data_IF_078940390368
#
_entry.id   IF_078940390368
#
_cell.length_a   1.000
_cell.length_b   1.000
_cell.length_c   1.000
_cell.angle_alpha   90.00
_cell.angle_beta   90.00
_cell.angle_gamma   90.00
#
_symmetry.space_group_name_H-M   'P 1'
#
loop_
_entity.id
_entity.type
_entity.pdbx_description
1 polymer ?
#
# COMPACT_ATOMS: atom_id res chain seq x y z
N UNK A 1 71.75 4.47 25.98
CA UNK A 1 70.43 5.23 25.80
C UNK A 1 69.78 5.98 24.67
N UNK A 2 70.32 5.57 22.95
CA UNK A 2 69.80 6.52 22.12
C UNK A 2 69.49 5.84 20.87
N UNK A 3 68.72 4.68 20.74
CA UNK A 3 68.78 3.82 19.39
C UNK A 3 67.52 3.75 19.57
N UNK A 4 66.26 4.08 20.10
CA UNK A 4 64.84 3.72 20.36
C UNK A 4 63.91 4.52 19.62
N UNK A 5 64.83 6.03 19.55
CA UNK A 5 63.59 6.57 18.47
C UNK A 5 63.28 6.72 16.54
N UNK A 6 64.25 5.89 16.11
CA UNK A 6 64.11 5.97 15.10
C UNK A 6 63.75 4.90 14.30
N UNK A 7 63.08 3.80 14.76
CA UNK A 7 62.80 2.83 14.30
C UNK A 7 60.84 3.00 14.53
N UNK A 8 60.00 3.70 15.22
CA UNK A 8 58.90 4.26 15.35
C UNK A 8 58.48 5.06 14.19
N UNK A 9 59.60 5.94 13.74
CA UNK A 9 59.47 6.81 12.66
C UNK A 9 58.87 6.32 11.71
N UNK A 10 59.90 5.21 10.60
CA UNK A 10 59.73 4.11 9.74
C UNK A 10 58.71 3.83 9.46
N UNK A 11 58.17 3.21 10.63
CA UNK A 11 56.31 2.77 10.74
C UNK A 11 55.61 3.46 10.12
N UNK A 12 55.27 4.39 10.22
CA UNK A 12 54.71 5.55 10.21
C UNK A 12 54.45 5.92 8.63
N UNK A 13 55.23 5.71 7.89
CA UNK A 13 55.40 6.10 6.75
C UNK A 13 55.21 5.30 5.75
N UNK A 14 54.83 4.01 5.85
CA UNK A 14 54.52 2.80 4.79
C UNK A 14 52.51 2.59 5.02
N UNK A 15 52.46 3.06 5.72
CA UNK A 15 50.34 3.02 5.89
C UNK A 15 49.69 3.80 5.03
N UNK A 16 50.40 5.15 4.88
CA UNK A 16 49.32 6.19 4.25
C UNK A 16 49.67 5.38 2.64
N UNK A 17 48.73 4.29 1.93
CA UNK A 17 48.78 4.83 0.57
C UNK A 17 47.36 5.73 0.18
N UNK A 18 48.04 6.83 -1.22
CA UNK A 18 47.26 7.75 -1.05
C UNK A 18 45.56 7.17 -1.37
N UNK A 19 45.03 6.98 -0.77
CA UNK A 19 42.76 6.94 -1.24
C UNK A 19 42.95 7.87 -2.42
N UNK A 20 43.11 7.51 -3.61
CA UNK A 20 42.66 8.93 -4.59
C UNK A 20 40.91 8.39 -4.69
N UNK A 21 40.26 9.87 -3.82
CA UNK A 21 38.99 10.33 -4.36
C UNK A 21 38.54 9.61 -6.17
N UNK A 22 37.89 9.05 -6.26
CA UNK A 22 37.27 8.72 -7.76
C UNK A 22 35.98 8.90 -8.05
N UNK A 23 35.29 9.73 -8.93
CA UNK A 23 34.07 9.81 -9.40
C UNK A 23 33.67 8.86 -10.41
N UNK A 24 32.49 8.16 -9.77
CA UNK A 24 31.33 7.07 -10.68
C UNK A 24 30.14 7.79 -10.99
N UNK A 25 29.81 8.15 -12.32
CA UNK A 25 28.84 8.61 -13.31
C UNK A 25 28.53 7.17 -14.28
N UNK A 26 27.17 7.42 -14.68
CA UNK A 26 26.74 6.39 -15.82
C UNK A 26 25.12 6.78 -15.75
N UNK A 27 24.78 5.69 -16.91
CA UNK A 27 23.06 6.20 -17.07
C UNK A 27 22.45 4.58 -17.12
N UNK A 28 21.14 5.21 -16.53
CA UNK A 28 20.55 3.58 -16.59
C UNK A 28 19.02 4.04 -17.37
N UNK A 29 19.16 3.11 -18.28
CA UNK A 29 18.33 2.75 -19.64
C UNK A 29 17.44 1.41 -19.75
N UNK A 30 16.56 1.70 -20.10
CA UNK A 30 15.76 -0.07 -20.22
C UNK A 30 16.11 -0.44 -21.74
N UNK A 31 15.61 -1.76 -22.30
CA UNK A 31 16.19 -2.24 -22.81
C UNK A 31 15.93 -1.78 -24.90
N UNK A 32 14.82 -0.65 -24.70
CA UNK A 32 14.69 0.27 -25.52
C UNK A 32 15.37 1.24 -25.83
N UNK A 33 16.39 2.17 -24.44
CA UNK A 33 17.34 2.89 -24.84
C UNK A 33 16.59 3.87 -23.94
N UNK A 34 14.99 3.65 -23.72
CA UNK A 34 14.34 4.99 -22.81
C UNK A 34 15.56 5.52 -21.60
N UNK A 35 15.39 6.37 -20.96
CA UNK A 35 16.38 6.65 -19.55
C UNK A 35 15.33 6.22 -18.44
N UNK A 36 15.80 5.59 -17.50
CA UNK A 36 15.09 5.12 -16.44
C UNK A 36 15.57 6.02 -15.15
N UNK A 37 14.57 6.95 -14.68
CA UNK A 37 14.44 7.94 -13.73
C UNK A 37 13.95 7.16 -12.26
N UNK A 38 14.58 7.65 -11.24
CA UNK A 38 14.14 7.27 -10.20
C UNK A 38 15.17 5.79 -9.57
N UNK A 39 15.67 5.18 -10.36
CA UNK A 39 16.60 4.26 -10.45
C UNK A 39 17.70 3.84 -8.94
N UNK A 40 17.86 3.83 -8.10
CA UNK A 40 18.66 3.34 -7.03
C UNK A 40 19.97 2.89 -7.51
N UNK A 41 20.80 3.73 -7.89
CA UNK A 41 22.53 2.86 -7.73
C UNK A 41 22.65 2.69 -6.13
N UNK A 42 23.51 1.41 -5.74
CA UNK A 42 24.49 1.36 -4.96
C UNK A 42 26.01 1.03 -5.03
N UNK A 43 26.86 1.49 -3.96
CA UNK A 43 27.82 0.68 -4.15
C UNK A 43 28.19 -0.31 -2.68
N UNK A 44 28.51 -1.30 -3.42
CA UNK A 44 28.71 -2.16 -2.46
C UNK A 44 29.64 -1.94 -1.47
N UNK A 45 29.37 -2.57 -0.02
CA UNK A 45 29.80 -2.14 1.03
C UNK A 45 29.93 -0.55 1.45
N UNK A 46 29.02 0.06 0.87
CA UNK A 46 29.27 1.68 0.68
C UNK A 46 28.10 1.85 1.27
N UNK A 47 27.84 3.34 2.20
CA UNK A 47 26.72 3.62 2.66
C UNK A 47 26.17 4.47 1.47
N UNK A 48 26.43 4.58 0.69
CA UNK A 48 26.14 5.68 -0.54
C UNK A 48 25.14 5.08 -1.77
N UNK A 49 24.35 5.64 -1.52
CA UNK A 49 23.29 5.18 -2.62
C UNK A 49 23.10 6.72 -3.61
N UNK A 50 22.77 6.92 -4.98
CA UNK A 50 22.22 7.74 -5.86
C UNK A 50 21.18 7.38 -6.61
N UNK A 51 20.23 8.24 -6.75
CA UNK A 51 19.41 8.03 -7.52
C UNK A 51 19.29 8.84 -8.91
N UNK A 52 18.91 8.51 -9.85
CA UNK A 52 18.69 8.70 -11.66
C UNK A 52 17.90 9.52 -11.29
N UNK A 53 18.71 10.56 -12.28
CA UNK A 53 17.78 11.90 -12.67
C UNK A 53 16.92 11.80 -13.65
N UNK A 54 15.37 12.56 -14.30
CA UNK A 54 14.97 12.38 -15.20
C UNK A 54 15.74 11.94 -16.75
N UNK A 55 16.71 12.09 -17.01
CA UNK A 55 17.49 11.76 -18.16
C UNK A 55 18.09 10.26 -17.61
N UNK A 56 17.97 9.46 -16.52
CA UNK A 56 18.28 8.28 -16.11
C UNK A 56 19.86 8.85 -15.45
N UNK A 57 20.41 9.60 -15.14
CA UNK A 57 21.67 9.75 -15.22
C UNK A 57 22.28 9.76 -13.47
N UNK A 58 23.28 9.10 -12.97
CA UNK A 58 23.37 8.99 -11.96
C UNK A 58 24.75 9.13 -11.30
N UNK A 59 25.56 9.86 -10.44
CA UNK A 59 26.74 10.46 -9.81
C UNK A 59 26.96 10.08 -8.58
N UNK A 60 28.40 9.70 -8.42
CA UNK A 60 29.17 9.30 -6.82
C UNK A 60 30.22 10.43 -6.99
N UNK A 61 30.38 11.39 -6.65
CA UNK A 61 32.00 11.97 -6.41
C UNK A 61 31.83 11.70 -4.87
N UNK A 62 33.78 11.73 -4.86
CA UNK A 62 35.00 11.58 -3.93
C UNK A 62 34.41 9.99 -3.36
N UNK A 63 34.68 9.16 -3.90
CA UNK A 63 34.34 7.79 -3.65
C UNK A 63 35.81 7.02 -3.16
N UNK A 64 36.10 6.93 -2.43
CA UNK A 64 37.25 6.44 -1.50
C UNK A 64 37.58 4.94 -1.47
N UNK A 65 36.78 4.08 -1.92
CA UNK A 65 36.90 2.57 -1.93
C UNK A 65 37.80 2.50 -3.26
N UNK A 66 38.25 1.39 -3.39
CA UNK A 66 39.51 1.16 -4.11
C UNK A 66 38.86 0.03 -4.84
N UNK A 67 38.12 -0.68 -4.46
CA UNK A 67 36.94 -2.12 -4.98
C UNK A 67 35.82 -1.44 -5.15
N UNK A 68 35.02 -1.68 -6.29
CA UNK A 68 33.64 -1.02 -6.58
C UNK A 68 32.86 -1.89 -7.36
N UNK A 69 32.09 -2.12 -6.70
CA UNK A 69 30.75 -3.07 -7.07
C UNK A 69 29.49 -2.01 -7.40
N UNK A 70 28.83 -2.22 -8.08
CA UNK A 70 27.71 -1.32 -8.62
C UNK A 70 26.51 -2.12 -8.29
N UNK A 71 25.16 -1.53 -7.63
CA UNK A 71 24.53 -2.67 -8.36
C UNK A 71 23.34 -1.42 -8.03
N UNK A 72 22.05 -1.81 -9.14
CA UNK A 72 20.93 -0.77 -9.53
C UNK A 72 19.60 -1.32 -9.55
N UNK A 73 19.13 -0.78 -8.79
CA UNK A 73 17.62 -1.12 -8.59
C UNK A 73 16.61 -0.42 -9.34
N UNK A 74 15.64 -0.47 -9.92
CA UNK A 74 14.10 -0.20 -10.15
C UNK A 74 13.21 -0.54 -10.02
N UNK A 75 11.92 -0.35 -9.77
CA UNK A 75 10.89 -1.00 -9.92
C UNK A 75 10.58 -1.38 -11.57
N UNK A 76 9.87 -2.74 -11.28
CA UNK A 76 9.96 -2.92 -12.87
C UNK A 76 10.86 -3.24 -14.04
N UNK A 77 12.00 -3.23 -13.38
CA UNK A 77 12.87 -3.81 -14.19
C UNK A 77 13.92 -4.73 -12.75
N UNK A 78 14.52 -5.76 -13.54
CA UNK A 78 15.45 -6.69 -13.45
C UNK A 78 16.71 -5.88 -12.71
N UNK A 79 17.32 -5.98 -11.13
CA UNK A 79 18.30 -5.12 -10.92
C UNK A 79 19.51 -5.31 -11.50
N UNK A 80 20.45 -4.58 -11.92
CA UNK A 80 21.98 -4.43 -12.18
C UNK A 80 22.82 -4.72 -11.66
N UNK A 81 23.77 -5.17 -11.91
CA UNK A 81 25.15 -5.70 -11.45
C UNK A 81 26.57 -5.11 -11.92
N UNK A 82 26.97 -4.72 -11.98
CA UNK A 82 28.41 -3.74 -12.33
C UNK A 82 29.76 -4.18 -11.26
N UNK A 83 30.65 -5.51 -11.09
CA UNK A 83 32.14 -4.96 -11.02
C UNK A 83 33.49 -4.46 -11.57
N UNK A 84 33.39 -3.44 -10.85
CA UNK A 84 34.64 -2.45 -11.80
C UNK A 84 35.67 -3.11 -11.16
N UNK A 85 36.05 -3.72 -10.34
CA UNK A 85 37.38 -3.95 -9.43
C UNK A 85 38.32 -2.85 -9.07
N UNK A 86 39.36 -2.69 -8.80
CA UNK A 86 40.02 -1.42 -8.15
C UNK A 86 39.96 -0.85 -9.37
N UNK A 87 39.71 0.43 -8.96
CA UNK A 87 39.07 1.69 -9.99
C UNK A 87 40.37 2.84 -9.22
N UNK A 88 41.21 3.27 -10.21
CA UNK A 88 42.23 4.37 -9.30
C UNK A 88 41.82 6.21 -10.70
N UNK A 89 40.19 5.91 -11.23
CA UNK A 89 40.09 7.07 -11.98
C UNK A 89 39.06 7.35 -11.95
N UNK A 90 38.30 8.35 -12.44
CA UNK A 90 36.83 8.24 -12.80
C UNK A 90 36.31 7.23 -14.25
N UNK A 91 35.32 6.82 -13.62
CA UNK A 91 34.61 6.10 -14.09
C UNK A 91 33.34 6.07 -14.79
N UNK A 92 32.75 6.33 -16.28
CA UNK A 92 31.36 5.92 -16.72
C UNK A 92 30.93 4.51 -17.08
N UNK A 93 29.78 4.03 -16.29
CA UNK A 93 29.23 3.06 -15.97
C UNK A 93 27.57 3.07 -15.78
N UNK A 94 27.34 2.68 -17.64
CA UNK A 94 25.90 2.79 -18.09
C UNK A 94 25.35 1.24 -17.96
N UNK A 95 23.89 1.48 -17.41
CA UNK A 95 23.28 0.23 -17.18
C UNK A 95 22.07 -0.19 -18.12
N UNK A 96 21.58 -1.15 -18.98
CA UNK A 96 20.76 -1.51 -19.61
C UNK A 96 20.20 -2.72 -18.86
N UNK A 97 18.58 -1.63 -18.21
CA UNK A 97 18.00 -2.99 -17.24
C UNK A 97 16.61 -3.60 -18.07
N UNK A 98 16.43 -4.83 -17.88
CA UNK A 98 15.86 -5.55 -18.74
C UNK A 98 14.41 -5.00 -17.99
N UNK A 99 13.15 -5.13 -18.23
CA UNK A 99 11.82 -5.32 -17.57
C UNK A 99 11.70 -6.44 -16.67
N UNK A 100 11.21 -6.20 -15.56
CA UNK A 100 11.49 -7.18 -14.52
C UNK A 100 10.27 -8.32 -15.11
N UNK A 101 10.19 -9.55 -14.86
CA UNK A 101 9.09 -10.48 -14.56
C UNK A 101 8.65 -9.77 -13.03
N UNK A 102 7.44 -10.09 -13.01
CA UNK A 102 6.83 -10.26 -11.53
C UNK A 102 7.62 -10.61 -10.18
N UNK A 103 8.56 -11.64 -10.49
CA UNK A 103 9.49 -12.49 -9.94
C UNK A 103 10.63 -11.62 -9.22
N UNK A 104 10.85 -10.67 -10.05
CA UNK A 104 11.96 -9.64 -9.62
C UNK A 104 11.37 -8.38 -8.84
N UNK A 105 10.29 -8.51 -8.53
CA UNK A 105 9.84 -7.02 -8.10
C UNK A 105 10.57 -7.02 -6.63
N UNK A 106 10.97 -5.92 -6.01
CA UNK A 106 11.18 -5.76 -5.06
C UNK A 106 9.76 -6.18 -3.90
N UNK A 107 9.89 -6.57 -2.99
CA UNK A 107 8.66 -6.53 -1.76
C UNK A 107 9.10 -5.36 -0.78
N UNK A 108 8.46 -4.60 -0.58
CA UNK A 108 8.74 -3.38 0.31
C UNK A 108 7.54 -3.76 1.76
N UNK A 109 6.97 -4.52 1.61
CA UNK A 109 6.17 -4.81 3.30
C UNK A 109 7.29 -5.62 3.51
N UNK A 110 8.01 -6.82 3.12
CA UNK A 110 9.20 -7.00 3.33
C UNK A 110 10.44 -6.24 4.19
N UNK A 111 10.73 -6.44 5.71
CA UNK A 111 11.57 -5.82 6.18
C UNK A 111 12.87 -5.73 5.60
N UNK A 112 13.47 -7.00 4.92
CA UNK A 112 14.55 -6.94 4.61
C UNK A 112 14.78 -6.89 3.19
N UNK A 113 13.50 -6.10 2.48
CA UNK A 113 12.95 -5.61 1.00
C UNK A 113 13.35 -6.62 -0.33
N UNK A 114 13.93 -7.50 -0.02
CA UNK A 114 14.18 -8.71 -1.24
C UNK A 114 13.59 -8.54 -2.36
N UNK A 115 13.54 -9.25 -3.23
CA UNK A 115 12.68 -9.70 -4.34
C UNK A 115 12.30 -10.32 -4.04
N UNK A 116 11.09 -11.24 -4.83
CA UNK A 116 10.21 -12.71 -4.90
C UNK A 116 10.47 -13.61 -4.90
N UNK A 117 11.65 -13.52 -5.53
CA UNK A 117 13.10 -14.71 -5.57
C UNK A 117 13.89 -15.26 -4.68
N UNK A 118 14.11 -13.93 -3.93
CA UNK A 118 14.70 -13.95 -2.77
C UNK A 118 14.55 -14.13 -1.61
N UNK A 119 12.90 -14.00 -1.75
CA UNK A 119 12.04 -13.72 -0.21
C UNK A 119 12.33 -14.92 0.39
N UNK A 120 12.71 -15.59 1.49
CA UNK A 120 12.36 -16.59 2.16
C UNK A 120 11.06 -17.39 2.52
N UNK A 121 9.81 -16.33 2.67
CA UNK A 121 8.33 -16.38 2.82
C UNK A 121 7.46 -16.24 1.38
N UNK A 122 6.33 -17.06 1.73
CA UNK A 122 5.24 -17.08 0.42
C UNK A 122 5.17 -15.29 0.46
N UNK A 123 5.88 -15.27 -0.79
CA UNK A 123 5.05 -13.18 -1.27
C UNK A 123 4.71 -13.56 -2.60
N UNK A 124 3.26 -12.66 -2.84
CA UNK A 124 2.68 -12.90 -4.01
C UNK A 124 2.55 -11.33 -4.52
N UNK A 125 3.29 -10.54 -5.98
CA UNK A 125 3.23 -9.59 -5.99
C UNK A 125 2.51 -9.39 -7.05
N UNK A 126 1.79 -8.11 -7.48
CA UNK A 126 0.60 -7.86 -8.51
C UNK A 126 1.31 -6.92 -9.07
N UNK A 127 1.68 -6.16 -10.02
CA UNK A 127 2.76 -4.64 -10.45
C UNK A 127 1.85 -4.13 -11.07
N UNK A 128 1.77 -2.83 -11.50
CA UNK A 128 1.23 -1.84 -11.98
C UNK A 128 0.31 -2.33 -13.15
N UNK A 129 0.87 -2.69 -14.39
CA UNK A 129 0.50 -3.68 -15.49
C UNK A 129 -0.24 -4.26 -15.26
N UNK A 130 -0.56 -5.15 -14.21
CA UNK A 130 -1.55 -6.34 -14.19
C UNK A 130 -2.49 -5.77 -13.20
N UNK A 131 -2.26 -4.56 -12.52
CA UNK A 131 -3.82 -4.27 -11.38
C UNK A 131 -4.61 -3.63 -13.08
N UNK A 132 -3.85 -3.05 -13.00
CA UNK A 132 -4.99 -2.04 -13.99
C UNK A 132 -5.48 -2.82 -15.17
N UNK A 133 -5.53 -4.14 -15.52
CA UNK A 133 -6.19 -5.25 -16.32
C UNK A 133 -7.14 -5.69 -15.63
N UNK A 134 -6.78 -6.14 -14.23
CA UNK A 134 -7.85 -6.71 -13.11
C UNK A 134 -8.33 -6.18 -12.21
N UNK A 135 -7.90 -4.64 -11.94
CA UNK A 135 -8.96 -4.14 -11.09
C UNK A 135 -10.31 -4.07 -11.09
N UNK A 136 -10.86 -4.04 -10.10
CA UNK A 136 -12.27 -4.11 -9.64
C UNK A 136 -12.95 -3.60 -8.48
N UNK A 137 -14.07 -3.13 -8.32
CA UNK A 137 -14.40 -2.27 -7.59
C UNK A 137 -14.10 -2.46 -5.73
N UNK A 138 -13.67 -3.65 -5.78
CA UNK A 138 -12.97 -4.18 -4.18
C UNK A 138 -12.23 -4.85 -4.37
N UNK A 139 -11.26 -4.67 -3.52
CA UNK A 139 -9.76 -5.42 -3.16
C UNK A 139 -9.77 -6.66 -3.02
N UNK A 140 -11.25 -7.48 -2.02
CA UNK A 140 -11.12 -8.99 -2.87
C UNK A 140 -11.29 -9.29 -4.56
N UNK A 141 -12.40 -8.27 -4.87
CA UNK A 141 -12.23 -9.35 -6.34
C UNK A 141 -10.92 -9.16 -7.42
N UNK A 142 -10.40 -7.57 -6.61
CA UNK A 142 -8.95 -7.71 -7.75
C UNK A 142 -8.17 -9.02 -7.28
N UNK A 143 -8.36 -9.22 -6.02
CA UNK A 143 -7.13 -10.31 -5.33
C UNK A 143 -7.35 -11.68 -5.73
N UNK A 144 -9.00 -12.18 -6.01
CA UNK A 144 -9.24 -13.34 -5.99
C UNK A 144 -8.75 -14.70 -6.75
N UNK A 145 -7.92 -14.25 -7.94
CA UNK A 145 -7.07 -14.70 -8.47
C UNK A 145 -5.89 -14.85 -8.19
N UNK A 146 -5.16 -14.26 -6.99
CA UNK A 146 -4.02 -14.79 -6.59
C UNK A 146 -4.05 -15.81 -5.72
N UNK A 147 -2.54 -17.01 -5.97
CA UNK A 147 -2.43 -18.09 -5.11
C UNK A 147 -2.78 -17.57 -3.61
N UNK A 148 -3.67 -18.58 -3.53
CA UNK A 148 -4.10 -18.66 -1.92
C UNK A 148 -4.80 -17.26 -1.54
N UNK A 149 -5.23 -17.09 -2.63
CA UNK A 149 -6.26 -15.63 -1.87
C UNK A 149 -7.78 -16.07 -2.49
N UNK A 150 -8.78 -15.64 -1.72
CA UNK A 150 -10.35 -15.78 -2.37
C UNK A 150 -10.94 -14.56 -2.07
N UNK A 151 -12.24 -14.33 -2.13
CA UNK A 151 -12.82 -13.09 -1.99
C UNK A 151 -14.12 -13.59 -1.19
N UNK A 152 -14.49 -12.61 -0.33
CA UNK A 152 -15.74 -12.72 -0.13
C UNK A 152 -16.76 -12.48 -0.99
N UNK A 153 -18.01 -12.39 -1.13
CA UNK A 153 -18.98 -11.85 -2.38
C UNK A 153 -20.28 -11.96 -1.40
N UNK A 154 -20.72 -10.39 -1.39
CA UNK A 154 -21.89 -10.00 -1.02
C UNK A 154 -22.46 -9.04 -2.08
N UNK A 155 -21.96 -9.02 -3.10
CA UNK A 155 -22.08 -8.19 -4.25
C UNK A 155 -21.33 -7.92 -5.16
N UNK A 156 -21.30 -7.33 -5.93
CA UNK A 156 -20.03 -6.89 -7.44
C UNK A 156 -19.58 -6.04 -6.56
N UNK A 157 -20.02 -5.33 -5.42
CA UNK A 157 -19.25 -3.66 -4.80
C UNK A 157 -18.68 -3.99 -3.59
N UNK A 158 -19.53 -5.48 -2.77
CA UNK A 158 -19.23 -5.57 -1.17
C UNK A 158 -18.34 -6.87 -1.27
N UNK A 159 -17.38 -6.99 -1.13
CA UNK A 159 -16.23 -8.40 -0.40
C UNK A 159 -14.73 -7.66 -0.21
N UNK A 160 -14.10 -8.59 0.46
CA UNK A 160 -13.10 -8.80 1.16
C UNK A 160 -12.18 -9.77 0.74
N UNK A 161 -10.55 -9.61 0.87
CA UNK A 161 -10.05 -10.41 0.95
C UNK A 161 -9.76 -11.67 1.69
N UNK A 162 -9.77 -13.02 1.11
CA UNK A 162 -9.74 -13.92 2.18
C UNK A 162 -8.63 -14.79 1.88
N UNK A 163 -7.54 -15.13 3.20
CA UNK A 163 -6.53 -15.73 2.37
C UNK A 163 -6.16 -16.76 3.46
N UNK A 164 -5.95 -18.36 2.85
CA UNK A 164 -5.61 -18.96 3.90
C UNK A 164 -7.17 -19.48 4.50
N UNK A 165 -8.41 -19.74 4.06
CA UNK A 165 -9.56 -19.47 4.44
C UNK A 165 -9.82 -18.33 5.87
N UNK A 166 -8.93 -17.45 6.41
CA UNK A 166 -9.13 -15.98 6.82
C UNK A 166 -9.34 -14.84 6.25
N UNK A 167 -10.51 -14.51 7.13
CA UNK A 167 -10.94 -13.28 6.24
C UNK A 167 -11.19 -11.81 7.54
N UNK A 168 -12.03 -11.14 7.31
CA UNK A 168 -11.95 -9.75 8.14
C UNK A 168 -11.02 -9.04 9.17
N UNK A 169 -10.81 -9.26 10.11
CA UNK A 169 -10.20 -9.23 11.47
C UNK A 169 -8.80 -9.52 11.00
N UNK A 170 -8.93 -10.99 10.73
CA UNK A 170 -7.43 -11.70 10.50
C UNK A 170 -6.75 -11.53 8.99
N UNK A 171 -7.35 -10.81 8.23
CA UNK A 171 -6.63 -10.48 7.06
C UNK A 171 -5.73 -9.00 7.03
N UNK A 172 -4.94 -8.79 7.41
CA UNK A 172 -4.77 -7.46 7.79
C UNK A 172 -3.93 -6.72 6.66
N UNK A 173 -4.79 -5.66 6.27
CA UNK A 173 -5.03 -4.54 5.20
C UNK A 173 -3.93 -3.27 6.10
N UNK A 174 -3.01 -3.24 4.95
CA UNK A 174 -2.23 -1.88 5.06
C UNK A 174 -1.69 -1.42 3.35
N UNK A 175 -1.40 0.09 3.69
CA UNK A 175 -1.10 0.89 2.49
C UNK A 175 0.37 1.57 3.11
N UNK A 176 1.34 1.15 2.02
CA UNK A 176 2.85 2.01 2.44
C UNK A 176 3.53 1.52 3.47
N UNK A 177 2.74 -0.24 4.35
CA UNK A 177 2.93 -0.44 5.12
C UNK A 177 2.53 -0.04 6.55
N UNK A 178 1.66 0.99 6.25
CA UNK A 178 0.73 1.43 7.38
C UNK A 178 -0.89 0.67 7.50
N UNK A 179 -1.55 0.85 8.36
CA UNK A 179 -2.57 -0.26 8.82
C UNK A 179 -3.51 1.09 7.85
N UNK A 180 -4.57 0.64 7.30
CA UNK A 180 -5.56 1.43 6.80
C UNK A 180 -6.42 1.76 8.19
N UNK A 181 -7.02 1.22 8.31
CA UNK A 181 -7.63 1.60 10.36
C UNK A 181 -8.95 2.17 9.73
N UNK A 182 -9.82 1.24 8.83
CA UNK A 182 -11.16 1.07 8.52
C UNK A 182 -12.05 0.33 9.49
N UNK A 183 -13.05 0.72 9.89
CA UNK A 183 -14.09 -0.28 10.49
C UNK A 183 -15.01 -1.32 9.63
N UNK A 184 -14.56 -1.38 8.53
CA UNK A 184 -14.93 -1.87 7.49
C UNK A 184 -15.17 -3.83 7.99
N UNK A 185 -13.84 -3.93 9.16
CA UNK A 185 -13.85 -5.18 9.15
C UNK A 185 -14.72 -5.98 10.41
N UNK A 186 -15.73 -4.87 10.75
CA UNK A 186 -16.73 -4.93 11.75
C UNK A 186 -17.56 -6.04 11.29
N UNK A 187 -18.22 -5.80 9.91
CA UNK A 187 -19.10 -6.71 9.05
C UNK A 187 -18.35 -7.23 8.18
N UNK A 188 -18.55 -8.49 7.65
CA UNK A 188 -17.96 -9.59 6.87
C UNK A 188 -18.51 -8.43 4.94
N UNK A 189 -19.82 -7.90 5.67
CA UNK A 189 -20.03 -7.84 4.02
C UNK A 189 -19.93 -6.44 3.60
N UNK A 190 -18.69 -5.36 4.41
CA UNK A 190 -18.42 -4.31 4.21
C UNK A 190 -17.08 -4.05 3.20
N UNK A 191 -16.44 -3.35 2.42
CA UNK A 191 -15.91 -3.05 1.58
C UNK A 191 -14.71 -2.24 2.31
N UNK A 192 -13.89 -2.85 2.52
CA UNK A 192 -12.49 -2.08 2.44
C UNK A 192 -11.80 -0.64 1.98
N UNK A 193 -11.87 0.14 3.07
CA UNK A 193 -11.57 1.63 2.50
C UNK A 193 -10.09 1.67 1.79
N UNK A 194 -10.07 1.18 1.25
CA UNK A 194 -8.69 1.09 0.22
C UNK A 194 -8.87 1.57 -1.64
N UNK A 195 -7.89 2.41 -1.86
CA UNK A 195 -7.85 2.64 -3.30
C UNK A 195 -6.91 1.85 -3.87
N UNK A 196 -6.90 1.44 -5.50
CA UNK A 196 -5.65 0.96 -6.04
C UNK A 196 -5.78 2.07 -7.18
N UNK A 197 -5.94 2.83 -7.35
CA UNK A 197 -5.86 3.72 -8.79
C UNK A 197 -5.03 4.26 -8.71
N UNK A 198 -3.87 4.63 -7.60
CA UNK A 198 -2.29 4.90 -7.95
C UNK A 198 -1.39 3.68 -7.86
N UNK A 199 -1.78 2.50 -7.05
CA UNK A 199 -1.36 1.62 -6.71
C UNK A 199 -0.37 0.92 -7.44
N UNK A 200 1.16 0.87 -7.48
CA UNK A 200 2.35 0.68 -8.44
C UNK A 200 2.13 -0.91 -8.14
N UNK A 201 2.40 -1.52 -6.68
CA UNK A 201 2.14 -3.33 -6.91
C UNK A 201 1.33 -3.21 -5.79
N UNK A 202 0.27 -4.67 -5.61
CA UNK A 202 -0.63 -4.92 -4.65
C UNK A 202 0.66 -6.49 -3.69
N UNK A 203 0.91 -6.22 -2.46
CA UNK A 203 1.75 -7.68 -1.89
C UNK A 203 0.70 -8.09 -0.87
N UNK A 204 0.86 -9.42 -1.24
CA UNK A 204 0.46 -10.11 -0.31
C UNK A 204 1.27 -11.34 -0.03
N UNK A 205 1.52 -10.76 1.68
CA UNK A 205 2.64 -11.70 2.33
C UNK A 205 1.63 -12.97 3.07
N UNK A 206 2.35 -14.01 3.52
CA UNK A 206 1.86 -15.42 4.14
C UNK A 206 2.92 -15.68 4.87
N UNK A 207 2.73 -16.52 6.75
CA UNK A 207 3.57 -17.13 7.43
C UNK A 207 4.63 -15.83 7.74
N UNK A 208 5.47 -16.06 7.78
CA UNK A 208 6.56 -15.40 9.04
C UNK A 208 6.67 -14.20 8.75
N UNK A 209 6.79 -13.57 7.52
CA UNK A 209 6.75 -12.65 6.99
C UNK A 209 5.32 -11.63 7.84
N UNK A 210 4.87 -12.15 8.13
CA UNK A 210 3.19 -11.02 8.40
C UNK A 210 3.34 -10.47 10.18
N UNK A 211 4.57 -11.55 10.62
CA UNK A 211 5.16 -10.88 12.08
C UNK A 211 5.44 -9.40 12.56
N UNK A 212 5.96 -8.71 11.56
CA UNK A 212 6.48 -7.66 11.73
C UNK A 212 5.04 -6.45 11.74
N UNK A 213 3.69 -7.09 11.10
CA UNK A 213 2.91 -6.52 11.27
C UNK A 213 1.52 -6.71 12.69
N UNK A 214 2.48 -6.98 13.75
CA UNK A 214 1.35 -7.02 14.67
C UNK A 214 0.49 -8.26 14.85
N UNK A 215 -0.64 -7.99 15.57
CA UNK A 215 -1.69 -9.23 15.93
C UNK A 215 -2.72 -8.73 14.43
N UNK A 216 -4.04 -9.21 14.45
CA UNK A 216 -4.38 -9.22 13.31
C UNK A 216 -3.86 -9.67 12.12
N UNK A 217 -2.70 -10.29 11.54
CA UNK A 217 -2.21 -10.59 10.28
C UNK A 217 -2.13 -11.80 10.26
N UNK A 218 -3.36 -13.25 10.99
CA UNK A 218 -3.38 -14.08 10.90
C UNK A 218 -2.83 -15.12 9.39
N UNK A 219 -4.52 -14.27 8.73
CA UNK A 219 -4.50 -14.83 7.92
C UNK A 219 -2.77 -14.70 6.70
N UNK A 220 -2.61 -13.30 6.47
CA UNK A 220 -1.64 -12.86 5.98
C UNK A 220 -1.97 -11.06 5.86
N UNK A 221 -1.24 -10.77 5.12
CA UNK A 221 -1.02 -9.17 5.12
C UNK A 221 -1.00 -8.96 3.86
N UNK A 222 -2.35 -7.81 3.26
CA UNK A 222 -2.09 -7.00 1.60
C UNK A 222 -1.31 -5.65 2.06
N UNK A 223 -0.64 -5.37 1.42
CA UNK A 223 0.00 -4.25 1.32
C UNK A 223 -0.36 -3.55 -0.28
N UNK A 224 -1.01 -2.47 -0.36
CA UNK A 224 -0.81 -1.81 -0.84
C UNK A 224 0.18 -0.82 -1.38
N UNK A 225 0.85 -0.45 -2.37
CA UNK A 225 1.62 0.44 -2.37
C UNK A 225 1.78 1.35 -3.54
N UNK A 226 1.68 2.63 -3.18
CA UNK A 226 1.33 3.67 -4.00
C UNK A 226 2.62 4.65 -4.18
N UNK A 227 2.18 5.63 -4.67
CA UNK A 227 2.80 6.94 -5.48
C UNK A 227 2.69 8.38 -4.30
N UNK A 228 1.81 8.23 -3.37
CA UNK A 228 1.54 9.45 -2.66
C UNK A 228 2.90 10.01 -2.14
N UNK A 229 3.38 9.53 -1.31
CA UNK A 229 4.81 10.46 -1.25
C UNK A 229 5.88 9.70 -1.91
N UNK A 230 6.54 10.74 -2.79
CA UNK A 230 7.12 10.59 -4.17
C UNK A 230 9.06 10.04 -3.10
N UNK A 231 9.53 8.85 -3.11
CA UNK A 231 10.50 8.80 -2.61
C UNK A 231 12.43 9.49 -3.39
N UNK A 232 11.81 9.89 -4.92
CA UNK A 232 13.20 10.07 -6.10
C UNK A 232 12.81 11.32 -6.62
N UNK A 233 14.05 12.28 -6.49
CA UNK A 233 14.09 13.20 -7.63
C UNK A 233 13.76 13.12 -8.90
N UNK A 234 12.50 13.91 -9.50
CA UNK A 234 11.98 14.02 -10.51
C UNK A 234 12.45 15.14 -11.79
N UNK A 235 12.94 15.34 -12.29
CA UNK A 235 13.23 16.60 -13.21
C UNK A 235 11.54 17.11 -14.25
N UNK A 236 10.93 17.85 -13.79
CA UNK A 236 9.74 17.45 -15.07
C UNK A 236 8.73 17.24 -14.65
N UNK A 237 7.27 16.73 -15.69
CA UNK A 237 6.17 15.85 -15.02
C UNK A 237 5.73 15.07 -15.85
N UNK A 238 5.43 13.74 -14.74
CA UNK A 238 4.80 12.74 -15.61
C UNK A 238 3.66 12.01 -14.91
N UNK A 239 2.69 11.50 -15.85
CA UNK A 239 1.36 11.00 -15.37
C UNK A 239 0.39 10.29 -16.39
N UNK A 240 -0.08 9.97 -15.86
CA UNK A 240 -1.15 9.11 -16.83
C UNK A 240 -2.98 9.55 -16.14
N UNK A 241 -3.58 8.85 -17.43
CA UNK A 241 -5.14 8.77 -16.87
C UNK A 241 -5.67 7.43 -17.91
N UNK A 242 -6.66 7.24 -17.20
CA UNK A 242 -7.44 6.03 -17.70
C UNK A 242 -8.99 6.29 -17.43
N UNK A 243 -9.80 5.94 -18.78
CA UNK A 243 -10.86 6.06 -18.55
C UNK A 243 -11.92 4.18 -19.13
N UNK A 244 -12.80 3.56 -18.03
CA UNK A 244 -13.15 2.65 -18.59
C UNK A 244 -14.92 2.74 -18.26
N UNK A 245 -15.35 1.87 -19.36
CA UNK A 245 -17.25 1.60 -19.25
C UNK A 245 -17.27 0.24 -19.14
N UNK A 246 -18.51 -0.08 -18.17
CA UNK A 246 -18.76 -1.44 -18.19
C UNK A 246 -20.23 -1.20 -18.17
N UNK A 247 -20.79 -2.34 -19.15
CA UNK A 247 -22.34 -2.94 -19.95
C UNK A 247 -22.94 -3.25 -19.25
N UNK A 248 -22.31 -4.20 -17.89
CA UNK A 248 -23.38 -4.73 -17.06
C UNK A 248 -23.57 -4.04 -15.66
N UNK A 249 -23.37 -2.82 -15.45
CA UNK A 249 -23.62 -1.78 -14.67
C UNK A 249 -23.88 -0.63 -15.11
N UNK A 250 -23.86 -0.39 -16.53
CA UNK A 250 -23.97 1.32 -17.08
C UNK A 250 -22.20 1.90 -16.04
N UNK A 251 -21.79 1.00 -15.82
CA UNK A 251 -20.46 1.68 -14.89
C UNK A 251 -19.68 2.68 -16.04
N UNK A 252 -19.25 3.68 -14.91
CA UNK A 252 -17.81 4.84 -16.25
C UNK A 252 -17.03 4.21 -14.62
N UNK A 253 -15.52 4.49 -14.65
CA UNK A 253 -14.44 4.71 -14.44
C UNK A 253 -13.34 5.31 -14.90
N UNK A 254 -13.11 6.73 -14.11
CA UNK A 254 -11.93 7.66 -14.83
C UNK A 254 -10.92 7.89 -13.56
N UNK A 255 -10.07 7.75 -14.26
CA UNK A 255 -8.79 7.84 -13.39
C UNK A 255 -7.84 8.96 -14.19
N UNK A 256 -6.69 9.78 -12.99
CA UNK A 256 -5.52 10.40 -13.30
C UNK A 256 -4.75 10.36 -12.21
N UNK A 257 -3.34 10.16 -12.91
CA UNK A 257 -2.00 10.63 -11.50
C UNK A 257 -1.51 11.40 -12.02
N UNK A 258 -0.61 12.41 -11.78
CA UNK A 258 0.28 13.87 -11.69
C UNK A 258 1.27 13.19 -10.99
N UNK A 259 2.61 13.11 -11.21
CA UNK A 259 3.89 13.21 -10.52
C UNK A 259 4.90 14.40 -11.21
N UNK A 260 5.12 15.27 -10.67
CA UNK A 260 6.13 16.29 -10.93
C UNK A 260 7.15 17.13 -9.89
N UNK A 261 7.73 17.64 -10.46
CA UNK A 261 9.09 17.57 -9.58
C UNK A 261 10.34 19.17 -10.05
N UNK A 262 11.19 19.68 -9.43
CA UNK A 262 12.28 20.06 -9.96
C UNK A 262 13.16 20.33 -8.51
N UNK A 263 14.35 20.26 -8.73
CA UNK A 263 15.47 19.74 -7.77
C UNK A 263 15.34 19.14 -6.64
N UNK A 264 14.93 19.26 -5.63
CA UNK A 264 14.65 18.71 -3.97
C UNK A 264 13.78 18.81 -3.91
N UNK A 265 12.82 19.04 -4.36
CA UNK A 265 11.00 19.41 -4.30
C UNK A 265 9.96 18.66 -5.37
N UNK A 266 9.39 17.26 -5.23
CA UNK A 266 8.28 16.15 -5.81
C UNK A 266 7.05 16.28 -5.27
N UNK A 267 6.33 16.53 -6.46
CA UNK A 267 4.51 16.38 -5.22
C UNK A 267 4.18 15.42 -6.37
N UNK A 268 2.98 15.09 -5.95
CA UNK A 268 2.55 13.94 -6.52
C UNK A 268 0.65 14.29 -6.23
N UNK A 269 -0.37 14.13 -7.29
CA UNK A 269 -1.69 14.31 -7.22
C UNK A 269 -2.15 13.08 -8.01
N UNK A 270 -3.29 12.52 -7.23
CA UNK A 270 -3.96 11.20 -7.93
C UNK A 270 -5.48 11.64 -7.62
N UNK A 271 -6.10 10.72 -8.76
CA UNK A 271 -7.36 11.07 -8.02
C UNK A 271 -8.69 9.87 -8.96
N UNK A 272 -9.79 9.17 -8.42
CA UNK A 272 -10.57 8.57 -9.46
C UNK A 272 -12.05 9.04 -9.11
N UNK A 273 -12.80 9.12 -10.17
CA UNK A 273 -14.17 8.92 -10.15
C UNK A 273 -14.51 7.78 -10.62
N UNK A 274 -15.48 6.59 -10.18
CA UNK A 274 -16.48 5.14 -10.11
C UNK A 274 -17.80 5.39 -9.87
N UNK A 275 -18.66 4.87 -10.69
CA UNK A 275 -20.14 5.20 -10.81
C UNK A 275 -20.52 4.27 -12.01
N UNK A 276 -21.68 3.58 -10.82
CA UNK A 276 -22.26 2.17 -11.80
C UNK A 276 -23.67 2.25 -10.65
N UNK A 277 -24.69 2.12 -11.73
CA UNK A 277 -25.57 1.45 -11.50
C UNK A 277 -25.73 -0.17 -10.92
N UNK A 278 -26.96 -0.17 -10.40
CA UNK A 278 -27.71 -1.94 -10.24
C UNK A 278 -27.33 -2.54 -11.46
N UNK A 279 -26.55 -3.57 -11.04
CA UNK A 279 -25.87 -5.01 -12.55
C UNK A 279 -26.99 -5.57 -12.58
N UNK A 280 -27.12 -5.71 -14.12
CA UNK A 280 -27.77 -6.54 -15.21
C UNK A 280 -27.63 -8.00 -14.50
N UNK A 281 -28.67 -9.20 -14.62
CA UNK A 281 -28.47 -10.59 -14.14
C UNK A 281 -28.87 -10.95 -14.70
N UNK A 282 -29.12 -12.55 -15.28
CA UNK A 282 -29.97 -13.45 -15.99
C UNK A 282 -31.15 -13.54 -15.09
N UNK A 283 -32.69 -13.41 -14.87
CA UNK A 283 -33.63 -13.65 -14.59
C UNK A 283 -33.40 -13.05 -12.97
N UNK A 284 -34.04 -13.60 -11.97
CA UNK A 284 -34.23 -13.02 -10.35
C UNK A 284 -32.77 -13.37 -9.71
N UNK A 285 -32.86 -12.50 -8.58
CA UNK A 285 -31.31 -12.61 -7.22
C UNK A 285 -31.90 -13.76 -7.13
N UNK A 286 -33.04 -13.69 -6.60
CA UNK A 286 -33.74 -14.84 -5.07
C UNK A 286 -33.98 -16.59 -6.02
N UNK A 287 -33.74 -17.41 -4.98
CA UNK A 287 -33.96 -18.33 -5.52
C UNK A 287 -35.69 -18.73 -5.28
N UNK A 288 -36.40 -17.86 -4.44
CA UNK A 288 -37.82 -17.75 -4.27
C UNK A 288 -38.39 -16.25 -4.36
N UNK A 289 -38.53 -15.28 -5.63
CA UNK A 289 -38.63 -14.70 -5.85
C UNK A 289 -39.96 -13.97 -5.12
N UNK A 290 -39.76 -12.67 -4.60
CA UNK A 290 -41.11 -12.16 -4.49
C UNK A 290 -42.35 -11.61 -5.79
N UNK A 291 -43.59 -10.94 -5.44
CA UNK A 291 -44.24 -10.98 -6.41
C UNK A 291 -43.28 -9.38 -6.61
N UNK A 292 -42.58 -8.59 -6.22
CA UNK A 292 -42.21 -7.10 -6.33
C UNK A 292 -40.52 -7.44 -7.07
N UNK A 293 -40.01 -8.27 -7.05
CA UNK A 293 -38.87 -8.67 -7.22
C UNK A 293 -38.15 -8.39 -8.72
N UNK A 294 -37.42 -7.51 -8.93
CA UNK A 294 -37.41 -7.33 -10.47
C UNK A 294 -36.63 -7.97 -10.94
N UNK A 295 -37.29 -8.78 -12.21
CA UNK A 295 -36.26 -9.60 -13.08
C UNK A 295 -35.25 -8.84 -13.98
N UNK A 296 -34.31 -9.35 -13.89
CA UNK A 296 -32.81 -8.62 -14.53
C UNK A 296 -31.93 -8.21 -13.89
N UNK A 297 -32.51 -7.69 -12.91
CA UNK A 297 -31.16 -6.30 -12.07
C UNK A 297 -31.08 -6.92 -10.86
N UNK A 298 -29.56 -7.17 -10.23
CA UNK A 298 -29.38 -7.14 -8.81
C UNK A 298 -29.57 -5.88 -8.10
N UNK A 299 -30.82 -5.81 -7.65
CA UNK A 299 -30.62 -4.72 -6.50
C UNK A 299 -29.96 -4.47 -5.53
N UNK A 300 -29.54 -3.06 -5.08
CA UNK A 300 -28.66 -2.80 -3.96
C UNK A 300 -26.95 -3.05 -4.69
N UNK A 301 -26.61 -2.97 -5.68
CA UNK A 301 -25.49 -3.16 -5.94
C UNK A 301 -25.06 -2.51 -7.22
N UNK A 302 -25.64 -0.80 -7.38
CA UNK A 302 -24.78 0.24 -7.33
C UNK A 302 -23.63 1.14 -6.27
N UNK A 303 -22.45 1.73 -6.79
CA UNK A 303 -21.72 2.37 -6.01
C UNK A 303 -21.27 3.66 -6.85
N UNK A 304 -21.45 4.44 -6.29
CA UNK A 304 -20.24 5.65 -6.14
C UNK A 304 -19.06 6.15 -5.31
N UNK A 305 -17.96 6.16 -5.74
CA UNK A 305 -16.74 6.23 -5.43
C UNK A 305 -16.14 7.55 -6.07
N UNK A 306 -15.31 8.54 -5.14
CA UNK A 306 -14.83 9.36 -5.00
C UNK A 306 -12.89 9.35 -4.44
N UNK A 307 -12.48 9.69 -5.03
CA UNK A 307 -10.97 9.75 -3.70
C UNK A 307 -9.72 10.63 -4.98
N UNK A 308 -9.21 11.66 -3.69
CA UNK A 308 -8.41 12.60 -4.47
C UNK A 308 -7.17 12.25 -3.37
N UNK A 309 -5.57 12.18 -3.44
CA UNK A 309 -4.46 12.08 -2.89
C UNK A 309 -3.80 13.75 -3.81
N UNK A 310 -3.42 13.76 -2.54
CA UNK A 310 -2.25 14.85 -2.80
C UNK A 310 -1.19 14.59 -2.16
N UNK A 311 0.30 14.95 -2.44
CA UNK A 311 1.68 13.86 -1.72
C UNK A 311 3.04 15.34 -1.68
N UNK A 312 3.46 15.94 -1.04
CA UNK A 312 4.73 16.53 -1.65
C UNK A 312 6.03 16.02 -0.83
N UNK A 313 6.91 15.93 -1.58
CA UNK A 313 8.43 14.98 -0.93
C UNK A 313 9.32 16.33 -1.29
N UNK A 314 10.35 16.59 -0.28
CA UNK A 314 11.36 16.84 -0.10
C UNK A 314 12.75 15.45 -0.19
N UNK A 315 13.27 15.38 -1.37
CA UNK A 315 14.34 14.54 -1.48
C UNK A 315 15.25 14.87 -1.88
N UNK A 316 16.46 14.33 -1.19
CA UNK A 316 18.00 14.65 -1.13
C UNK A 316 19.01 13.32 -1.27
N UNK A 317 20.26 13.68 -1.56
CA UNK A 317 21.28 12.72 -1.66
C UNK A 317 21.14 11.46 -0.10
N UNK A 318 21.01 12.25 1.05
CA UNK A 318 20.98 11.38 1.57
C UNK A 318 19.87 10.87 2.06
N UNK A 319 18.60 10.89 1.38
CA UNK A 319 17.01 10.10 1.36
C UNK A 319 15.78 11.54 1.08
N UNK A 320 14.68 11.12 2.04
CA UNK A 320 13.55 12.08 1.81
C UNK A 320 12.98 11.81 2.87
N UNK A 321 11.74 13.18 2.65
CA UNK A 321 10.67 13.22 3.50
C UNK A 321 9.74 13.55 2.89
N UNK A 322 8.07 13.45 3.30
CA UNK A 322 7.05 13.47 2.60
C UNK A 322 6.01 13.56 3.27
N UNK A 323 5.25 13.93 2.61
CA UNK A 323 3.77 13.91 3.60
C UNK A 323 2.59 14.14 2.48
N UNK A 324 1.28 13.54 2.53
CA UNK A 324 0.11 13.43 1.95
C UNK A 324 -1.40 12.88 2.73
N UNK A 325 -2.08 13.91 2.10
CA UNK A 325 -3.68 13.61 2.30
C UNK A 325 -3.90 13.06 1.15
N UNK A 326 -5.24 12.03 2.01
CA UNK A 326 -6.35 11.53 0.82
C UNK A 326 -8.11 11.68 1.62
N UNK A 327 -8.85 11.39 1.00
CA UNK A 327 -9.98 12.30 1.21
C UNK A 327 -10.56 10.76 -0.27
N UNK A 328 -11.49 9.84 0.63
CA UNK A 328 -12.29 9.01 -0.03
C UNK A 328 -13.58 9.17 0.46
N UNK A 329 -14.82 9.52 -0.46
CA UNK A 329 -16.08 9.31 -0.32
C UNK A 329 -16.50 7.87 -1.04
N UNK A 330 -17.31 6.80 -0.39
CA UNK A 330 -17.85 5.67 -0.99
C UNK A 330 -18.88 5.51 -0.52
N UNK A 331 -20.14 5.88 -1.82
CA UNK A 331 -21.45 5.03 -1.53
C UNK A 331 -21.61 3.90 -2.20
N UNK A 332 -22.42 2.70 -1.83
CA UNK A 332 -22.68 1.26 -1.74
C UNK A 332 -23.52 0.36 -1.29
N UNK A 333 -23.97 -0.29 -2.11
CA UNK A 333 -24.74 -1.41 -1.55
C UNK A 333 -24.51 -2.45 -1.54
N UNK A 334 -25.58 -3.24 -0.48
CA UNK A 334 -25.32 -4.91 -0.35
C UNK A 334 -26.49 -4.75 -0.79
N UNK A 335 -26.16 -5.89 -1.63
CA UNK A 335 -27.24 -6.90 -2.35
C UNK A 335 -27.93 -7.72 -1.09
N UNK A 336 -29.14 -7.90 -0.79
CA UNK A 336 -29.86 -9.65 0.20
C UNK A 336 -29.49 -8.81 1.40
N UNK A 337 -28.96 -7.38 1.85
CA UNK A 337 -29.07 -7.14 3.58
C UNK A 337 -30.39 -7.14 3.71
N UNK A 338 -30.90 -7.38 4.73
CA UNK A 338 -31.88 -7.31 5.54
C UNK A 338 -32.25 -7.23 6.95
N UNK A 339 -32.66 -5.74 7.26
CA UNK A 339 -32.85 -6.83 8.87
C UNK A 339 -33.98 -6.88 9.32
N UNK A 340 -34.42 -8.23 9.35
CA UNK A 340 -35.75 -8.49 10.14
C UNK A 340 -36.05 -7.83 11.32
N UNK A 341 -36.98 -7.03 11.21
CA UNK A 341 -37.37 -6.66 12.13
C UNK A 341 -38.45 -7.45 12.89
N UNK A 342 -37.42 -8.29 13.89
CA UNK A 342 -37.88 -9.57 15.00
C UNK A 342 -39.52 -8.95 14.67
N UNK A 343 -41.16 -9.59 14.17
CA UNK A 343 -42.02 -10.16 14.83
C UNK A 343 -41.71 -10.34 16.22
N UNK A 344 -42.09 -9.76 17.62
CA UNK A 344 -42.06 -9.80 18.59
C UNK A 344 -43.70 -10.82 18.53
N UNK A 345 -43.36 -11.87 18.12
CA UNK A 345 -44.50 -13.06 18.53
C UNK A 345 -45.24 -12.63 19.91
N UNK A 346 -46.25 -11.60 19.80
CA UNK A 346 -47.14 -11.46 20.95
C UNK A 346 -48.35 -12.70 20.76
N UNK A 347 -47.95 -13.67 21.72
CA UNK A 347 -48.64 -15.05 22.01
C UNK A 347 -50.09 -14.16 23.35
N UNK A 348 -51.30 -13.81 22.39
CA UNK A 348 -52.11 -13.82 23.34
C UNK A 348 -53.00 -12.66 23.60
N UNK A 349 -53.84 -12.32 22.54
CA UNK A 349 -55.43 -12.08 23.12
C UNK A 349 -55.92 -11.78 22.27
N UNK A 350 -57.19 -12.54 22.05
CA UNK A 350 -58.45 -11.84 20.63
C UNK A 350 -59.23 -10.47 20.93
N UNK A 351 -58.79 -9.90 20.18
CA UNK A 351 -59.38 -8.87 19.41
C UNK A 351 -59.60 -8.53 18.04
N UNK A 352 -61.15 -8.48 17.53
CA UNK A 352 -61.24 -7.99 16.52
C UNK A 352 -60.91 -7.18 15.37
N UNK A 353 -61.02 -7.73 14.53
CA UNK A 353 -60.56 -7.34 12.79
C UNK A 353 -60.76 -6.03 12.43
N UNK A 354 -59.97 -4.94 12.31
CA UNK A 354 -59.68 -4.11 11.73
C UNK A 354 -58.89 -4.14 10.46
N UNK A 355 -58.91 -4.08 9.34
CA UNK A 355 -58.27 -4.42 8.80
C UNK A 355 -57.61 -3.15 8.27
N UNK A 356 -55.92 -3.77 8.57
CA UNK A 356 -55.11 -2.57 8.79
C UNK A 356 -54.24 -2.76 7.31
N UNK A 357 -54.71 -2.10 6.50
CA UNK A 357 -53.47 -1.78 4.74
C UNK A 357 -52.32 -2.10 5.47
N UNK A 358 -51.49 -2.98 5.47
CA UNK A 358 -50.00 -2.99 5.81
C UNK A 358 -49.80 -2.66 4.32
N UNK A 359 -49.29 -1.36 3.85
CA UNK A 359 -47.99 -0.87 3.23
C UNK A 359 -47.20 -1.78 3.22
N UNK A 360 -46.99 -2.85 2.18
CA UNK A 360 -45.68 -3.60 2.47
C UNK A 360 -44.65 -2.76 1.72
N UNK A 361 -43.93 -1.94 2.73
CA UNK A 361 -42.68 -1.26 2.16
C UNK A 361 -41.94 -2.45 1.52
N UNK A 362 -41.41 -2.20 0.08
CA UNK A 362 -40.45 -3.25 -0.43
C UNK A 362 -39.25 -3.23 0.39
N UNK A 363 -38.58 -4.08 1.08
CA UNK A 363 -37.40 -3.40 1.87
C UNK A 363 -36.34 -2.85 0.92
N UNK A 364 -35.93 -1.78 0.83
CA UNK A 364 -34.96 -1.19 0.27
C UNK A 364 -33.59 -1.63 0.85
N UNK A 365 -32.71 -2.64 0.09
CA UNK A 365 -31.18 -2.83 0.54
C UNK A 365 -30.38 -1.92 1.42
N UNK A 366 -29.96 -2.20 2.34
CA UNK A 366 -29.04 -1.16 2.50
C UNK A 366 -27.70 -0.47 1.76
N UNK A 367 -27.54 0.70 1.93
CA UNK A 367 -26.29 1.34 1.51
C UNK A 367 -25.36 1.75 2.78
N UNK A 368 -24.43 1.31 2.29
CA UNK A 368 -23.01 2.37 3.18
C UNK A 368 -22.65 3.92 2.74
N UNK A 369 -22.71 4.04 3.04
CA UNK A 369 -22.10 5.77 3.20
C UNK A 369 -20.74 5.70 3.64
N UNK A 370 -19.30 6.09 3.46
CA UNK A 370 -17.98 6.09 3.75
C UNK A 370 -17.66 7.32 3.21
N UNK A 371 -17.46 8.17 4.60
CA UNK A 371 -16.19 9.32 4.25
C UNK A 371 -14.76 9.04 5.64
N UNK A 372 -13.92 9.17 4.54
CA UNK A 372 -12.57 8.58 5.40
C UNK A 372 -11.17 10.10 4.84
N UNK A 373 -11.11 10.84 5.75
CA UNK A 373 -9.79 11.21 5.84
C UNK A 373 -8.20 11.23 6.31
N UNK A 374 -7.61 11.04 5.26
CA UNK A 374 -6.10 10.15 5.47
C UNK A 374 -4.86 11.05 5.49
N UNK A 375 -4.30 11.46 6.88
CA UNK A 375 -2.90 11.66 6.80
C UNK A 375 -1.61 11.11 6.98
N UNK A 376 -0.83 10.96 5.72
CA UNK A 376 0.76 10.48 5.74
C UNK A 376 1.26 10.86 5.98
N UNK A 377 2.53 10.34 6.77
CA UNK A 377 3.80 11.13 6.73
C UNK A 377 5.09 9.74 6.22
N UNK A 378 6.22 9.94 5.62
CA UNK A 378 6.99 8.88 5.72
C UNK A 378 8.41 9.86 5.37
N UNK A 379 9.65 8.75 5.29
CA UNK A 379 10.45 9.39 5.41
C UNK A 379 11.64 8.27 5.43
N UNK A 380 12.90 8.40 4.82
CA UNK A 380 13.90 7.59 4.97
C UNK A 380 15.36 8.38 4.65
N UNK A 381 16.26 8.13 6.05
CA UNK A 381 17.44 8.53 6.33
C UNK A 381 18.38 7.54 5.73
N UNK A 382 19.36 7.52 4.71
CA UNK A 382 20.62 6.92 4.61
C UNK A 382 21.56 6.98 5.18
N UNK A 383 22.24 6.12 6.29
CA UNK A 383 23.55 6.05 6.83
C UNK A 383 23.26 7.56 7.54
N UNK A 384 22.05 7.45 9.01
CA UNK A 384 22.24 8.51 9.66
C UNK A 384 23.66 8.49 10.96
N UNK A 385 23.96 7.49 10.74
CA UNK A 385 24.59 7.02 12.19
C UNK A 385 25.87 6.15 11.56
N UNK A 386 26.87 5.99 12.28
CA UNK A 386 27.79 4.71 12.29
C UNK A 386 27.32 3.21 12.82
N UNK A 387 27.09 2.50 12.40
CA UNK A 387 26.63 1.14 12.47
C UNK A 387 24.79 1.09 11.93
N UNK A 388 24.35 1.97 11.32
CA UNK A 388 23.14 2.62 10.98
C UNK A 388 23.10 2.52 9.07
N UNK A 389 22.41 2.18 8.24
CA UNK A 389 22.84 1.76 6.92
C UNK A 389 21.52 2.65 6.76
N UNK A 390 20.47 3.04 7.04
CA UNK A 390 19.05 3.23 6.88
C UNK A 390 17.99 3.42 8.15
N UNK A 391 17.85 4.67 8.26
CA UNK A 391 16.44 5.05 9.48
C UNK A 391 14.97 5.08 8.37
N UNK A 392 14.57 4.25 8.82
CA UNK A 392 12.73 4.69 7.65
C UNK A 392 12.06 5.27 8.79
N UNK A 393 10.89 5.74 8.99
CA UNK A 393 9.76 6.22 9.58
C UNK A 393 8.68 6.52 8.45
N UNK A 394 7.85 6.14 9.48
CA UNK A 394 6.42 5.68 8.08
C UNK A 394 5.27 6.72 9.80
N UNK A 395 4.32 7.58 9.30
CA UNK A 395 3.05 7.79 10.25
C UNK A 395 1.93 8.19 9.22
N UNK A 396 0.53 7.51 9.63
CA UNK A 396 -0.93 8.02 9.13
C UNK A 396 -1.51 8.40 10.39
N UNK A 397 -2.64 9.29 10.47
CA UNK A 397 -3.57 9.58 10.92
C UNK A 397 -5.03 9.05 10.28
N UNK A 398 -5.68 8.82 10.57
CA UNK A 398 -6.84 8.36 9.39
C UNK A 398 -7.83 8.62 10.30
N UNK A 399 -9.20 9.87 10.10
CA UNK A 399 -10.06 10.04 10.34
C UNK A 399 -11.53 8.84 9.76
N UNK A 400 -12.04 8.53 9.67
CA UNK A 400 -12.96 7.02 9.32
C UNK A 400 -14.41 7.15 9.97
N UNK A 401 -15.42 7.45 8.74
CA UNK A 401 -16.89 7.48 9.23
C UNK A 401 -17.65 6.27 8.49
N UNK A 402 -18.32 5.65 8.62
CA UNK A 402 -19.34 4.76 7.72
C UNK A 402 -20.59 5.26 8.67
N UNK A 403 -21.75 4.97 7.63
CA UNK A 403 -23.16 4.97 7.75
C UNK A 403 -23.93 3.24 6.83
N UNK A 404 -24.66 3.12 8.06
CA UNK A 404 -25.38 2.48 7.27
C UNK A 404 -26.73 2.74 7.14
N UNK A 405 -27.53 3.05 5.77
CA UNK A 405 -28.49 3.71 5.69
C UNK A 405 -29.34 2.67 5.15
N UNK A 406 -30.76 2.70 6.16
CA UNK A 406 -31.67 1.74 5.76
C UNK A 406 -32.93 3.05 5.39
N UNK A 407 -33.43 2.44 4.35
CA UNK A 407 -35.21 3.28 4.47
C UNK A 407 -34.59 4.98 4.19
N UNK A 408 -33.57 5.25 3.75
CA UNK A 408 -32.94 6.69 3.15
C UNK A 408 -32.76 7.35 4.93
N UNK A 409 -32.60 6.52 5.96
CA UNK A 409 -32.06 7.32 7.16
C UNK A 409 -31.07 6.04 7.58
N UNK A 410 -29.82 7.26 8.20
CA UNK A 410 -29.09 6.01 9.16
C UNK A 410 -29.60 5.50 10.31
N UNK A 411 -29.30 3.73 9.82
CA UNK A 411 -29.74 2.96 11.39
C UNK A 411 -28.61 2.92 12.09
N UNK A 412 -27.39 2.97 11.66
CA UNK A 412 -26.14 2.69 12.31
C UNK A 412 -24.79 3.51 11.73
N UNK A 413 -24.04 4.52 12.73
CA UNK A 413 -23.13 5.25 12.69
C UNK A 413 -22.16 4.94 13.64
N UNK A 414 -20.69 4.41 12.85
CA UNK A 414 -19.01 4.11 13.12
C UNK A 414 -18.41 4.64 12.71
N UNK A 415 -17.67 5.26 13.75
CA UNK A 415 -16.92 6.10 13.39
C UNK A 415 -15.22 5.87 14.10
N UNK A 416 -14.03 5.73 13.34
CA UNK A 416 -12.92 5.47 13.92
C UNK A 416 -11.67 6.46 13.35
N UNK A 417 -11.42 7.51 14.88
CA UNK A 417 -10.27 7.98 14.72
C UNK A 417 -8.65 7.35 14.91
N UNK A 418 -7.76 7.21 14.32
CA UNK A 418 -6.46 6.17 14.30
C UNK A 418 -5.02 6.88 14.08
N UNK A 419 -4.39 6.70 14.96
CA UNK A 419 -3.05 7.12 14.65
C UNK A 419 -2.00 5.51 14.29
N UNK A 420 -0.94 5.65 12.93
CA UNK A 420 -0.22 4.43 12.81
C UNK A 420 0.73 4.85 12.57
N UNK A 421 2.24 4.25 13.49
CA UNK A 421 3.04 5.34 13.76
C UNK A 421 4.91 3.69 13.48
N UNK A 422 5.12 3.92 12.89
CA UNK A 422 6.40 2.63 12.24
C UNK A 422 7.67 3.77 12.35
N UNK A 423 9.07 2.95 12.83
CA UNK A 423 10.25 3.24 13.06
C UNK A 423 11.06 1.92 12.47
N UNK A 424 12.13 1.91 11.16
CA UNK A 424 12.55 0.72 11.06
C UNK A 424 14.21 1.31 11.27
N UNK A 425 15.14 0.36 12.16
CA UNK A 425 16.38 0.71 12.20
C UNK A 425 17.46 -0.56 11.18
N UNK A 426 17.92 -0.14 10.51
CA UNK A 426 18.47 -1.31 9.46
C UNK A 426 20.14 -1.41 9.84
N UNK A 427 20.53 -2.32 10.55
CA UNK A 427 21.94 -2.12 10.61
C UNK A 427 23.48 -2.24 9.48
N UNK A 428 24.48 -2.14 10.00
CA UNK A 428 25.21 -2.46 8.79
C UNK A 428 25.63 -3.51 9.13
N UNK A 429 26.42 -4.77 8.10
CA UNK A 429 26.45 -5.85 8.16
C UNK A 429 27.77 -6.27 9.20
N UNK A 430 27.36 -6.74 10.28
CA UNK A 430 28.10 -7.24 11.29
C UNK A 430 28.66 -8.48 11.39
N UNK A 431 29.65 -9.45 10.90
CA UNK A 431 30.06 -10.74 10.70
C UNK A 431 29.36 -11.55 9.70
N UNK A 432 28.76 -10.93 8.38
CA UNK A 432 27.75 -11.65 8.22
C UNK A 432 26.50 -11.59 8.14
N UNK A 433 25.92 -10.66 9.13
CA UNK A 433 24.38 -10.86 9.72
C UNK A 433 24.11 -9.43 8.94
N UNK A 434 23.58 -9.00 8.78
CA UNK A 434 22.41 -8.07 8.72
C UNK A 434 20.89 -7.77 9.24
N UNK A 435 20.18 -7.16 9.54
CA UNK A 435 19.16 -7.27 9.81
C UNK A 435 18.25 -5.61 10.41
N UNK A 436 17.18 -5.79 10.66
CA UNK A 436 16.31 -4.67 11.18
C UNK A 436 15.82 -5.00 12.55
N UNK A 437 15.92 -3.51 13.16
CA UNK A 437 15.13 -3.41 14.11
C UNK A 437 14.04 -2.27 13.65
N UNK A 438 13.04 -3.32 14.29
CA UNK A 438 11.55 -2.37 14.26
C UNK A 438 10.46 -1.65 15.70
N UNK A 439 9.74 -0.68 15.55
CA UNK A 439 8.88 -0.27 16.47
C UNK A 439 7.71 -0.24 15.47
N UNK A 440 6.89 -0.38 16.45
CA UNK A 440 5.11 -0.04 16.08
C UNK A 440 4.28 0.48 16.72
N UNK A 441 3.72 1.93 17.13
CA UNK A 441 2.81 2.33 17.76
C UNK A 441 1.24 2.35 17.20
N UNK A 442 0.23 1.96 17.49
CA UNK A 442 -1.15 1.93 16.55
C UNK A 442 -2.02 2.77 17.80
N UNK A 443 -2.59 3.75 17.94
CA UNK A 443 -3.95 3.77 18.79
C UNK A 443 -5.29 4.11 17.84
N UNK A 444 -6.53 3.74 18.59
CA UNK A 444 -7.72 3.80 17.28
C UNK A 444 -8.70 4.32 18.41
N UNK A 445 -9.34 4.80 18.51
CA UNK A 445 -10.70 5.42 18.98
C UNK A 445 -11.88 4.82 18.43
N UNK A 446 -12.76 4.00 18.36
CA UNK A 446 -13.99 3.52 17.99
C UNK A 446 -14.93 3.86 18.61
N UNK A 447 -16.24 4.03 17.82
CA UNK A 447 -17.36 4.08 18.30
C UNK A 447 -18.69 3.43 17.09
N UNK A 448 -19.43 3.06 17.76
CA UNK A 448 -20.52 3.00 17.00
C UNK A 448 -21.80 3.29 17.67
N UNK A 449 -22.67 4.14 16.82
CA UNK A 449 -24.06 4.26 17.44
C UNK A 449 -25.39 4.01 16.33
N UNK A 450 -26.53 3.05 16.92
CA UNK A 450 -27.32 2.82 15.92
C UNK A 450 -28.07 1.13 17.00
N UNK A 451 -28.72 0.93 16.03
CA UNK A 451 -29.25 -0.54 15.90
C UNK A 451 -28.67 -1.68 15.50
N UNK A 452 -27.15 -1.23 14.97
CA UNK A 452 -26.46 -2.61 15.07
C UNK A 452 -25.03 -1.97 15.85
N UNK A 453 -25.08 -1.64 16.84
CA UNK A 453 -24.04 -1.19 17.59
C UNK A 453 -23.58 -2.14 18.63
N UNK A 454 -23.12 -3.53 18.05
CA UNK A 454 -22.59 -4.20 19.04
C UNK A 454 -21.59 -4.18 19.80
N UNK A 455 -20.48 -3.46 19.65
CA UNK A 455 -19.47 -3.50 20.31
C UNK A 455 -19.51 -1.64 20.70
N UNK A 456 -19.50 -1.68 22.10
CA UNK A 456 -19.26 -0.01 22.91
C UNK A 456 -17.54 0.54 22.42
N UNK A 457 -18.47 1.89 22.66
CA UNK A 457 -17.16 2.63 22.30
C UNK A 457 -16.03 2.39 23.12
N UNK A 458 -14.76 1.94 22.44
CA UNK A 458 -13.32 1.56 23.19
C UNK A 458 -12.36 2.75 22.46
N UNK A 459 -11.22 2.39 23.09
CA UNK A 459 -10.06 3.46 23.38
C UNK A 459 -9.10 1.99 22.89
N UNK A 460 -8.37 1.98 22.12
CA UNK A 460 -7.11 0.65 22.02
C UNK A 460 -6.07 1.75 21.50
N UNK A 461 -4.75 0.60 22.47
CA UNK A 461 -3.37 1.14 22.12
C UNK A 461 -2.79 -0.25 21.88
N UNK A 462 -2.02 -0.29 20.68
CA UNK A 462 -0.90 -1.24 20.67
C UNK A 462 0.48 -1.05 20.07
N UNK A 463 1.16 -1.70 21.10
CA UNK A 463 3.30 -1.69 20.47
C UNK A 463 3.75 -2.77 20.27
N UNK A 464 4.14 -2.73 19.55
CA UNK A 464 5.31 -3.90 18.92
C UNK A 464 6.64 -3.89 18.95
N UNK A 465 7.77 -4.66 18.70
CA UNK A 465 9.29 -4.59 18.77
C UNK A 465 8.92 -5.91 17.98
N UNK A 466 10.10 -5.87 16.78
CA UNK A 466 9.99 -6.61 15.87
C UNK A 466 11.67 -6.54 16.21
N UNK A 467 12.64 -7.50 15.56
CA UNK A 467 13.97 -7.75 15.08
C UNK A 467 14.00 -8.99 14.14
N UNK A 468 14.62 -8.70 13.08
CA UNK A 468 14.52 -9.08 11.56
C UNK A 468 16.61 -9.65 11.47
#
# INVERSE_FOLDING_TARGET
MKMRSLLSLSIAGLLSAPVYATTVTGKVTDTAGQPIAGAEVKIEGSRRVAYTDANGIYRFDDVKQPHIHLHVYSSNYIHGDNDLGDVNTGQNVDFVLKPASVENIVVTANALQSSVLESVTPVTVIGAEKLHKIEAPTLGETLKNAPGVHSTYFGPVSSSPVIRGNDGPRVKIVQNGLDVSDVSRVGPDHNVATTLSSATQVEVLRGPATLQYGSGAIGGVVNVVDKRIPQYQLDGVEGEAETSYSTVNNGSYTRADVTGGSGNIVWHVDGFYRDTDNADIPGFASIDPDEDEPNGVLESSAMETRNVVAGLSYVAEEGYFGFAVEQLDNKYGVPGHSHAHGEEEHEGEDHDLEEHDHEEHAEEGVLLDVDMTRYQAAGEWHSPFEGITNLKFAAAYTDYEHAEIEDGEPGTVFTNESSDIRLSAYHEEVNGWHGVFGLQFNHSDYNAVGEEAFTPANTTSSYALYLI
#
